data_IF_023529188790
#
_entry.id   IF_023529188790
#
_cell.length_a   1.000
_cell.length_b   1.000
_cell.length_c   1.000
_cell.angle_alpha   90.00
_cell.angle_beta   90.00
_cell.angle_gamma   90.00
#
_symmetry.space_group_name_H-M   'P 1'
#
loop_
_entity.id
_entity.type
_entity.pdbx_description
1 polymer ?
#
# COMPACT_ATOMS: atom_id res chain seq x y z
N UNK A 1 -28.40 51.89 13.19
CA UNK A 1 -29.52 50.72 13.33
C UNK A 1 -29.09 49.67 12.57
N UNK A 2 -28.72 48.30 12.96
CA UNK A 2 -28.29 47.47 12.96
C UNK A 2 -29.36 46.27 12.28
N UNK A 3 -28.91 45.78 11.02
CA UNK A 3 -29.88 44.53 10.14
C UNK A 3 -29.27 44.33 9.31
N UNK A 4 -28.62 43.39 9.21
CA UNK A 4 -28.85 41.85 8.93
C UNK A 4 -28.73 41.25 7.72
N UNK A 5 -27.56 40.79 7.17
CA UNK A 5 -27.21 39.22 6.90
C UNK A 5 -28.11 38.46 5.34
N UNK A 6 -27.39 38.75 4.35
CA UNK A 6 -28.09 37.52 3.59
C UNK A 6 -26.69 37.10 2.29
N UNK A 7 -26.69 36.24 2.63
CA UNK A 7 -25.86 34.74 1.21
C UNK A 7 -24.47 35.09 1.24
N UNK A 8 -23.69 33.95 1.51
CA UNK A 8 -22.70 33.14 0.76
C UNK A 8 -22.78 32.91 -0.75
N UNK A 9 -21.68 33.02 -1.64
CA UNK A 9 -21.46 31.50 -2.00
C UNK A 9 -19.75 31.98 -2.74
N UNK A 10 -18.59 31.13 -1.87
CA UNK A 10 -17.65 31.72 -2.49
C UNK A 10 -17.75 31.08 -3.85
N UNK A 11 -16.96 31.72 -5.16
CA UNK A 11 -17.04 31.66 -6.28
C UNK A 11 -16.01 30.30 -6.33
N UNK A 12 -16.16 29.41 -7.12
CA UNK A 12 -15.65 27.65 -7.49
C UNK A 12 -14.65 27.82 -7.77
N UNK A 13 -14.06 27.23 -7.55
CA UNK A 13 -12.55 27.04 -7.45
C UNK A 13 -12.48 25.71 -8.25
N UNK A 14 -12.19 25.33 -9.66
CA UNK A 14 -12.29 23.95 -10.52
C UNK A 14 -11.25 22.71 -9.51
N UNK A 15 -11.99 22.16 -9.53
CA UNK A 15 -10.93 20.94 -8.91
C UNK A 15 -10.51 20.47 -9.80
N UNK A 16 -8.93 20.99 -9.90
CA UNK A 16 -8.26 20.30 -10.78
C UNK A 16 -7.77 19.00 -9.74
N UNK A 17 -7.71 17.83 -10.62
CA UNK A 17 -7.56 16.43 -10.38
C UNK A 17 -6.19 16.19 -9.66
N UNK A 18 -5.33 16.63 -9.51
CA UNK A 18 -4.19 16.70 -9.38
C UNK A 18 -3.49 16.78 -7.69
N UNK A 19 -4.36 16.59 -7.15
CA UNK A 19 -3.82 16.20 -5.21
C UNK A 19 -2.93 15.73 -5.18
N UNK A 20 -1.96 16.72 -4.59
CA UNK A 20 -1.15 16.58 -3.44
C UNK A 20 -0.56 15.09 -3.81
N UNK A 21 1.19 15.19 -3.82
CA UNK A 21 1.88 13.65 -3.64
C UNK A 21 1.24 13.02 -2.76
N UNK A 22 0.88 11.64 -2.78
CA UNK A 22 0.31 10.71 -1.64
C UNK A 22 2.13 10.38 -1.11
N UNK A 23 2.58 10.82 -0.43
CA UNK A 23 3.57 10.32 0.54
C UNK A 23 2.37 9.56 1.56
N UNK A 24 2.32 8.27 1.62
CA UNK A 24 1.51 7.39 2.57
C UNK A 24 2.89 6.41 2.83
N UNK A 25 3.91 7.02 3.70
CA UNK A 25 3.94 6.46 4.25
C UNK A 25 3.61 4.84 5.04
N UNK A 26 4.26 3.87 4.70
CA UNK A 26 3.66 2.05 4.92
C UNK A 26 3.64 1.83 3.38
N UNK A 27 4.61 1.23 2.50
CA UNK A 27 5.00 0.62 1.08
C UNK A 27 4.29 -0.93 1.32
N UNK A 28 3.57 -0.61 0.09
CA UNK A 28 3.17 -2.08 -0.38
C UNK A 28 3.75 -2.26 -1.33
N UNK A 29 4.55 -2.89 -2.05
CA UNK A 29 5.51 -3.11 -3.32
C UNK A 29 5.18 -4.50 -4.09
N UNK A 30 4.62 -4.78 -4.80
CA UNK A 30 4.53 -6.02 -5.92
C UNK A 30 6.05 -6.52 -6.22
N UNK A 31 6.81 -7.61 -5.82
CA UNK A 31 8.25 -7.83 -5.97
C UNK A 31 7.75 -9.30 -6.66
N UNK A 32 9.23 -9.33 -7.79
CA UNK A 32 9.59 -10.43 -8.44
C UNK A 32 10.29 -11.25 -8.06
N UNK A 33 10.45 -12.52 -8.11
CA UNK A 33 11.74 -12.99 -7.12
C UNK A 33 13.03 -12.62 -7.44
N UNK A 34 13.73 -11.73 -8.16
CA UNK A 34 15.12 -11.35 -8.52
C UNK A 34 15.45 -10.18 -7.79
N UNK A 35 13.81 -9.75 -7.06
CA UNK A 35 14.28 -8.43 -6.33
C UNK A 35 13.67 -8.74 -4.79
N UNK A 36 13.67 -9.88 -4.39
CA UNK A 36 13.13 -10.50 -3.09
C UNK A 36 14.85 -10.51 -2.03
N UNK A 37 15.80 -10.59 -2.37
CA UNK A 37 16.79 -10.70 -1.97
C UNK A 37 17.64 -9.18 -1.43
N UNK A 38 17.15 -8.28 -2.33
CA UNK A 38 17.67 -6.81 -2.24
C UNK A 38 16.68 -5.72 -1.21
N UNK A 39 15.29 -6.53 -1.88
CA UNK A 39 13.89 -6.03 -1.36
C UNK A 39 13.67 -6.28 0.30
N UNK A 40 14.09 -7.17 0.46
CA UNK A 40 12.92 -8.16 1.52
C UNK A 40 14.60 -8.85 2.69
N UNK A 41 15.41 -9.27 2.44
CA UNK A 41 16.59 -9.55 2.81
C UNK A 41 17.69 -8.74 3.34
N UNK A 42 18.08 -7.82 2.74
CA UNK A 42 18.94 -7.06 3.02
C UNK A 42 17.85 -5.61 3.61
N UNK A 43 17.03 -5.55 3.67
CA UNK A 43 16.06 -4.43 4.02
C UNK A 43 16.33 -4.12 5.40
N UNK A 44 16.61 -2.39 5.48
CA UNK A 44 16.95 -1.82 6.60
C UNK A 44 16.37 -1.86 7.46
N UNK A 45 14.78 -1.76 7.01
CA UNK A 45 12.95 -1.82 8.03
C UNK A 45 12.67 -2.80 7.94
N UNK A 46 12.03 -3.46 8.88
CA UNK A 46 10.75 -4.33 8.87
C UNK A 46 10.30 -4.83 7.62
N UNK A 47 10.47 -6.10 6.76
CA UNK A 47 9.49 -6.38 5.85
C UNK A 47 8.70 -7.18 6.47
N UNK A 48 7.24 -7.38 5.99
CA UNK A 48 6.18 -8.28 6.11
C UNK A 48 5.64 -8.69 4.70
N UNK A 49 6.43 -10.27 4.32
CA UNK A 49 5.83 -10.72 2.89
C UNK A 49 4.54 -11.65 2.68
N UNK A 50 4.27 -11.23 1.63
CA UNK A 50 2.57 -11.67 1.18
C UNK A 50 2.73 -12.59 0.86
N UNK A 51 3.27 -14.19 0.61
CA UNK A 51 3.43 -15.07 -0.39
C UNK A 51 1.99 -14.94 -1.03
N UNK A 52 1.13 -14.82 -2.16
CA UNK A 52 0.16 -14.71 -2.60
C UNK A 52 -0.16 -15.36 -3.35
N UNK A 53 -1.12 -15.92 -4.15
CA UNK A 53 -1.30 -16.68 -5.46
C UNK A 53 -2.73 -16.19 -5.93
N UNK A 54 -3.03 -15.85 -7.28
CA UNK A 54 -4.00 -15.21 -7.64
C UNK A 54 -5.31 -16.19 -7.74
N UNK A 55 -5.00 -17.74 -7.19
CA UNK A 55 -6.17 -18.63 -6.65
C UNK A 55 -6.25 -18.96 -5.87
N UNK A 56 -5.83 -17.97 -4.83
CA UNK A 56 -6.23 -17.84 -3.35
C UNK A 56 -6.87 -17.11 -2.74
N UNK A 57 -8.06 -17.80 -2.71
CA UNK A 57 -9.26 -16.61 -2.36
C UNK A 57 -9.03 -15.93 -0.79
N UNK A 58 -8.62 -16.58 0.47
CA UNK A 58 -8.33 -16.05 1.74
C UNK A 58 -7.25 -15.11 1.49
N UNK A 59 -6.51 -14.93 0.06
CA UNK A 59 -5.70 -14.51 0.48
C UNK A 59 -5.77 -12.70 -0.25
N UNK A 60 -6.61 -12.90 -0.96
CA UNK A 60 -7.52 -11.76 -1.55
C UNK A 60 -8.42 -11.06 -0.61
N UNK A 61 -9.01 -12.02 0.36
CA UNK A 61 -9.02 -10.95 1.80
C UNK A 61 -8.64 -10.47 2.84
N UNK A 62 -7.30 -10.79 2.92
CA UNK A 62 -6.61 -10.71 4.04
C UNK A 62 -5.26 -9.75 3.40
N UNK A 63 -5.46 -9.63 2.30
CA UNK A 63 -3.77 -8.64 1.52
C UNK A 63 -4.69 -7.18 1.55
N UNK A 64 -5.62 -6.77 1.50
CA UNK A 64 -6.28 -5.69 1.58
C UNK A 64 -5.67 -5.05 2.97
N UNK A 65 -6.28 -6.03 3.92
CA UNK A 65 -6.48 -5.88 5.42
C UNK A 65 -4.91 -5.19 5.78
N UNK A 66 -4.15 -6.29 5.60
CA UNK A 66 -2.55 -6.26 5.87
C UNK A 66 -2.11 -4.66 4.91
N UNK A 67 -2.54 -4.45 3.77
CA UNK A 67 -1.94 -3.25 3.00
C UNK A 67 -2.70 -2.17 3.95
N UNK A 68 -3.65 -2.17 4.22
CA UNK A 68 -4.01 -0.79 5.15
C UNK A 68 -3.46 -0.62 6.16
N UNK A 69 -3.17 -1.73 7.11
CA UNK A 69 -2.35 -1.67 8.43
C UNK A 69 -1.06 -1.39 8.06
N UNK A 70 -0.49 -1.68 6.85
CA UNK A 70 1.20 -1.03 6.76
C UNK A 70 0.82 0.30 6.31
N UNK A 71 0.02 0.63 5.55
CA UNK A 71 -0.08 2.14 5.01
C UNK A 71 -0.22 3.07 6.10
N UNK A 72 -0.83 2.96 7.32
CA UNK A 72 -1.12 3.17 8.98
C UNK A 72 0.48 3.09 9.77
N UNK A 73 1.59 2.10 9.12
CA UNK A 73 2.64 2.40 10.05
C UNK A 73 3.76 2.78 8.67
N UNK A 74 4.16 3.70 8.77
CA UNK A 74 5.57 3.91 8.30
C UNK A 74 6.60 3.46 8.53
N UNK A 75 6.85 2.93 9.47
CA UNK A 75 8.18 2.31 9.73
C UNK A 75 8.31 0.53 9.16
N UNK A 76 6.95 0.13 8.46
CA UNK A 76 7.04 -1.18 7.86
C UNK A 76 7.08 -1.51 6.76
N UNK A 77 7.67 -2.49 5.53
CA UNK A 77 6.96 -2.53 4.40
C UNK A 77 6.72 -3.82 3.93
N UNK A 78 5.33 -3.82 3.27
CA UNK A 78 4.97 -4.74 2.84
C UNK A 78 5.40 -5.49 0.99
N UNK A 79 5.65 -6.80 1.01
CA UNK A 79 6.50 -6.61 -0.39
C UNK A 79 5.89 -8.46 -0.82
N UNK A 80 4.49 -7.76 -1.62
CA UNK A 80 3.77 -9.28 -2.06
C UNK A 80 4.62 -9.71 -3.10
N UNK A 81 4.61 -11.61 -3.24
CA UNK A 81 5.30 -12.11 -4.20
C UNK A 81 4.21 -13.62 -4.26
N UNK A 82 4.06 -13.43 -5.74
CA UNK A 82 3.35 -14.79 -6.50
C UNK A 82 3.79 -16.08 -5.99
N UNK A 83 3.54 -16.86 -5.59
CA UNK A 83 3.95 -18.05 -4.99
C UNK A 83 4.07 -19.15 -6.44
N UNK A 84 3.33 -18.71 -7.48
CA UNK A 84 3.38 -19.60 -8.68
C UNK A 84 4.28 -19.05 -9.56
N UNK A 85 5.35 -17.38 -9.54
CA UNK A 85 6.31 -17.05 -10.08
C UNK A 85 7.50 -17.14 -9.56
N UNK A 86 7.25 -17.77 -8.21
CA UNK A 86 8.40 -17.39 -7.13
C UNK A 86 8.88 -18.93 -6.38
N UNK A 87 7.96 -19.99 -6.65
CA UNK A 87 7.96 -20.88 -6.00
C UNK A 87 9.23 -21.85 -5.17
N UNK A 88 10.43 -21.17 -5.94
CA UNK A 88 12.00 -21.88 -5.26
C UNK A 88 11.95 -20.57 -3.68
N UNK A 89 11.72 -19.38 -4.12
CA UNK A 89 12.12 -18.61 -2.96
C UNK A 89 10.89 -19.30 -1.83
N UNK A 90 9.29 -19.16 -2.08
CA UNK A 90 8.51 -19.89 -1.26
C UNK A 90 8.67 -20.83 -0.71
N UNK A 91 9.27 -21.69 -0.97
CA UNK A 91 9.94 -22.97 -0.74
C UNK A 91 10.79 -23.12 0.62
N UNK A 92 11.85 -21.90 0.50
CA UNK A 92 12.66 -21.83 1.29
C UNK A 92 12.18 -21.14 2.59
N UNK A 93 11.01 -20.71 3.12
CA UNK A 93 10.54 -19.39 4.27
C UNK A 93 8.93 -20.78 4.76
N UNK A 94 8.79 -21.77 4.16
CA UNK A 94 7.79 -22.86 5.03
C UNK A 94 7.97 -22.90 6.38
#
# INVERSE_FOLDING_TARGET
MLNTSIHCAGVARPALFHTTRVARDGRVLEIKKEEFEEIVVKAKQPVIVDFYAHWCDPCKVLGPILAKSVAENKKVTMARLNVDEAADVASKYK
#
